data_IF_684260948097
#
_entry.id   IF_684260948097
#
_cell.length_a   1.000
_cell.length_b   1.000
_cell.length_c   1.000
_cell.angle_alpha   90.00
_cell.angle_beta   90.00
_cell.angle_gamma   90.00
#
_symmetry.space_group_name_H-M   'P 1'
#
loop_
_entity.id
_entity.type
_entity.pdbx_description
1 polymer ?
#
# COMPACT_ATOMS: atom_id res chain seq x y z
N UNK A 1 -30.72 3.77 -14.87
CA UNK A 1 -30.52 2.91 -13.67
C UNK A 1 -29.41 2.15 -13.67
N UNK A 2 -28.04 2.82 -13.44
CA UNK A 2 -26.77 2.07 -13.43
C UNK A 2 -26.66 2.52 -11.47
N UNK A 3 -26.66 1.44 -11.17
CA UNK A 3 -25.81 1.44 -9.53
C UNK A 3 -24.71 1.71 -9.32
N UNK A 4 -24.16 2.64 -9.21
CA UNK A 4 -22.62 2.82 -9.37
C UNK A 4 -22.57 2.97 -8.05
N UNK A 5 -21.78 1.60 -7.57
CA UNK A 5 -21.36 1.05 -6.71
C UNK A 5 -20.15 2.54 -6.01
N UNK A 6 -20.73 3.35 -5.23
CA UNK A 6 -19.77 4.60 -4.92
C UNK A 6 -19.35 3.93 -4.12
N UNK A 7 -17.87 3.97 -4.37
CA UNK A 7 -16.48 3.46 -2.91
C UNK A 7 -16.82 4.84 -2.35
N UNK A 8 -17.21 4.53 -0.82
CA UNK A 8 -17.64 5.54 -0.14
C UNK A 8 -16.18 6.84 0.07
N UNK A 9 -16.21 7.75 -0.69
CA UNK A 9 -14.91 8.66 -1.17
C UNK A 9 -15.47 9.66 0.18
N UNK A 10 -15.56 9.18 1.44
CA UNK A 10 -16.13 10.02 2.19
C UNK A 10 -15.11 11.19 2.59
N UNK A 11 -15.36 12.27 2.54
CA UNK A 11 -14.38 13.65 3.17
C UNK A 11 -14.41 13.53 4.72
N UNK A 12 -12.99 12.72 4.74
CA UNK A 12 -11.92 12.15 5.65
C UNK A 12 -10.39 12.52 5.07
N UNK A 13 -9.81 13.57 6.34
CA UNK A 13 -8.13 13.67 5.73
C UNK A 13 -7.49 12.89 5.82
N UNK A 14 -7.49 11.92 4.92
CA UNK A 14 -7.08 10.44 5.50
C UNK A 14 -6.04 9.96 4.22
N UNK A 15 -5.35 8.95 4.39
CA UNK A 15 -3.95 9.15 3.62
C UNK A 15 -4.18 7.19 3.52
N UNK A 16 -4.68 7.32 2.04
CA UNK A 16 -4.65 6.16 1.11
C UNK A 16 -3.13 5.41 0.00
N UNK A 17 -3.24 4.46 0.75
CA UNK A 17 -1.67 3.84 0.13
C UNK A 17 -2.05 2.73 -0.66
N UNK A 18 -1.60 2.44 -1.92
CA UNK A 18 -1.84 1.06 -2.93
C UNK A 18 -1.09 0.49 -3.11
N UNK A 19 -0.96 -0.45 -2.60
CA UNK A 19 0.86 -1.45 -3.36
C UNK A 19 0.26 -2.56 -4.22
N UNK A 20 1.66 -2.77 -5.01
CA UNK A 20 1.72 -3.69 -5.77
C UNK A 20 3.04 -4.35 -6.39
N UNK A 21 2.95 -5.55 -6.09
CA UNK A 21 4.76 -6.16 -6.58
C UNK A 21 4.39 -7.31 -7.56
N UNK A 22 5.38 -7.45 -8.23
CA UNK A 22 5.48 -8.66 -9.22
C UNK A 22 7.26 -9.11 -8.51
N UNK A 23 7.54 -9.98 -9.30
CA UNK A 23 9.04 -11.22 -9.60
C UNK A 23 10.01 -9.99 -9.21
N UNK A 24 9.95 -8.65 -9.97
CA UNK A 24 11.16 -7.83 -10.10
C UNK A 24 10.67 -6.48 -9.39
N UNK A 25 9.52 -5.93 -9.62
CA UNK A 25 9.23 -4.63 -9.64
C UNK A 25 8.00 -4.48 -8.92
N UNK A 26 8.42 -3.29 -7.86
CA UNK A 26 7.26 -3.17 -6.89
C UNK A 26 6.87 -1.86 -7.76
N UNK A 27 5.70 -1.49 -6.93
CA UNK A 27 5.16 0.39 -7.20
C UNK A 27 4.13 0.19 -6.00
N UNK A 28 3.96 1.53 -5.49
CA UNK A 28 2.94 1.85 -4.63
C UNK A 28 2.74 3.75 -5.43
N UNK A 29 1.07 3.70 -4.72
CA UNK A 29 0.52 5.00 -4.99
C UNK A 29 0.16 5.52 -3.97
N UNK A 30 0.19 6.72 -3.56
CA UNK A 30 -0.11 7.16 -2.12
C UNK A 30 -1.30 8.60 -2.38
N UNK A 31 -2.43 8.38 -1.82
CA UNK A 31 -3.55 9.84 -1.60
C UNK A 31 -3.57 10.16 -0.77
N UNK A 32 -3.31 11.89 -0.55
CA UNK A 32 -4.32 12.32 0.31
C UNK A 32 -4.95 13.00 -0.23
N UNK A 33 -6.29 13.11 1.15
CA UNK A 33 -7.65 13.44 0.74
C UNK A 33 -8.55 13.17 -0.93
N UNK A 34 -7.69 12.30 -1.49
CA UNK A 34 -7.99 11.90 -2.77
C UNK A 34 -7.23 12.60 -3.97
N UNK A 35 -6.17 13.37 -3.36
CA UNK A 35 -5.26 13.93 -4.37
C UNK A 35 -4.34 12.54 -4.45
N UNK A 36 -3.57 12.76 -5.34
CA UNK A 36 -1.91 12.05 -6.02
C UNK A 36 -0.87 12.89 -4.76
N UNK A 37 -0.48 12.21 -4.31
CA UNK A 37 0.90 13.23 -3.23
C UNK A 37 2.45 12.35 -4.01
N UNK A 38 2.34 11.16 -3.91
CA UNK A 38 3.65 10.76 -3.75
C UNK A 38 3.31 8.85 -4.72
N UNK A 39 3.99 8.54 -5.19
CA UNK A 39 3.85 6.99 -6.61
C UNK A 39 5.17 7.17 -6.62
N UNK A 40 5.94 5.85 -6.79
CA UNK A 40 6.73 4.92 -6.91
C UNK A 40 6.61 4.33 -7.77
N UNK A 41 7.68 3.39 -8.65
CA UNK A 41 7.64 2.16 -9.52
C UNK A 41 9.39 2.12 -9.29
N UNK A 42 9.97 1.26 -8.64
CA UNK A 42 10.73 0.72 -8.30
C UNK A 42 11.56 -1.17 -8.47
N UNK A 43 11.97 -1.34 -9.70
CA UNK A 43 12.44 -2.72 -9.53
C UNK A 43 13.35 -3.39 -8.60
N UNK A 44 12.60 -4.63 -7.70
CA UNK A 44 13.33 -4.84 -6.75
C UNK A 44 15.55 -5.27 -6.66
N UNK A 45 15.72 -4.46 -5.90
CA UNK A 45 17.12 -4.59 -5.58
C UNK A 45 17.56 -6.47 -5.07
N UNK A 46 17.03 -6.70 -4.32
CA UNK A 46 17.08 -8.18 -3.82
C UNK A 46 15.89 -8.77 -4.41
N UNK A 47 16.71 -10.48 -5.19
CA UNK A 47 16.23 -10.99 -4.88
C UNK A 47 15.00 -11.32 -4.35
N UNK A 48 13.50 -11.69 -4.86
CA UNK A 48 12.70 -13.08 -3.46
C UNK A 48 12.25 -13.85 -4.25
N UNK A 49 12.49 -14.56 -2.99
CA UNK A 49 12.04 -16.83 -3.29
C UNK A 49 10.68 -16.73 -3.37
N UNK A 50 10.09 -15.85 -3.24
CA UNK A 50 8.47 -15.84 -3.12
C UNK A 50 7.68 -14.33 -3.68
N UNK A 51 6.84 -14.68 -4.36
CA UNK A 51 6.05 -13.60 -4.53
C UNK A 51 5.31 -12.91 -2.99
N UNK A 52 4.80 -13.72 -2.52
CA UNK A 52 4.69 -13.10 -1.12
C UNK A 52 5.42 -12.25 0.03
N UNK A 53 7.12 -12.37 -0.33
CA UNK A 53 8.46 -11.92 -0.17
C UNK A 53 8.33 -10.79 -0.49
N UNK A 54 8.09 -10.74 -1.86
CA UNK A 54 8.47 -9.73 -3.04
C UNK A 54 7.49 -8.80 -2.52
N UNK A 55 5.95 -8.83 -2.31
CA UNK A 55 5.10 -8.25 -2.05
C UNK A 55 5.24 -7.61 -0.61
N UNK A 56 5.69 -8.43 0.39
CA UNK A 56 6.45 -8.08 1.43
C UNK A 56 7.28 -7.03 1.71
N UNK A 57 8.15 -6.97 1.15
CA UNK A 57 9.28 -6.13 1.03
C UNK A 57 9.12 -5.13 0.39
N UNK A 58 7.65 -4.82 -0.52
CA UNK A 58 7.60 -3.73 -1.34
C UNK A 58 6.39 -3.43 -0.08
N UNK A 59 5.80 -4.02 0.27
CA UNK A 59 4.87 -3.11 1.83
C UNK A 59 5.73 -2.21 2.79
N UNK A 60 6.56 -2.80 3.07
CA UNK A 60 7.93 -2.20 3.92
C UNK A 60 8.04 -0.56 3.30
N UNK A 61 8.67 -1.01 2.03
CA UNK A 61 9.41 0.33 1.34
C UNK A 61 8.08 1.22 1.57
N UNK A 62 6.81 0.62 1.38
CA UNK A 62 5.31 1.70 1.22
C UNK A 62 4.93 2.23 2.37
N UNK A 63 5.37 1.21 3.40
CA UNK A 63 4.87 1.38 4.86
C UNK A 63 6.08 2.92 5.64
N UNK A 64 7.55 3.11 5.30
CA UNK A 64 8.22 3.77 5.32
C UNK A 64 8.05 4.96 4.46
N UNK A 65 7.13 5.01 3.57
CA UNK A 65 6.79 6.36 2.79
C UNK A 65 5.65 6.98 3.56
N UNK A 66 4.88 6.50 3.60
CA UNK A 66 3.71 6.56 4.58
C UNK A 66 4.11 7.00 5.65
N UNK A 67 4.95 6.23 6.55
CA UNK A 67 5.02 7.39 8.01
C UNK A 67 5.75 8.23 8.34
N UNK A 68 7.07 8.57 6.96
CA UNK A 68 7.34 9.58 6.70
C UNK A 68 6.12 10.93 5.93
N UNK A 69 5.68 10.59 5.31
CA UNK A 69 3.99 11.61 4.84
C UNK A 69 3.21 11.81 6.33
N UNK A 70 3.19 10.66 7.20
CA UNK A 70 2.44 11.25 8.34
C UNK A 70 3.15 11.97 9.37
N UNK A 71 4.41 12.33 9.21
CA UNK A 71 5.12 13.15 10.25
C UNK A 71 5.37 14.21 9.13
N UNK A 72 5.26 14.20 8.21
CA UNK A 72 5.48 15.89 6.99
C UNK A 72 4.53 16.76 7.32
N UNK A 73 2.97 15.98 7.32
CA UNK A 73 1.92 16.50 7.21
C UNK A 73 1.10 16.84 8.85
N UNK A 74 1.86 16.16 9.68
CA UNK A 74 2.03 17.11 11.31
C UNK A 74 3.09 17.95 10.99
N UNK A 75 3.66 18.12 10.62
CA UNK A 75 4.85 19.55 11.02
C UNK A 75 4.13 20.30 10.27
N UNK A 76 3.60 20.59 9.16
CA UNK A 76 2.75 21.37 8.45
C UNK A 76 1.25 21.84 8.63
N UNK A 77 1.27 20.79 9.55
CA UNK A 77 -0.21 21.33 10.81
C UNK A 77 -1.75 20.78 9.53
N UNK A 78 -1.58 19.85 8.34
CA UNK A 78 -2.53 19.45 7.82
C UNK A 78 -2.91 18.30 8.33
N UNK A 79 -2.39 17.74 9.31
CA UNK A 79 -2.92 16.67 10.00
C UNK A 79 -3.67 16.66 11.64
N UNK A 80 -4.96 17.61 10.96
CA UNK A 80 -5.68 17.96 12.33
C UNK A 80 -7.05 16.85 12.55
N UNK A 81 -6.96 16.24 11.47
CA UNK A 81 -8.06 14.17 12.28
C UNK A 81 -7.37 12.97 12.36
N UNK A 82 -6.46 12.73 13.64
CA UNK A 82 -5.98 11.42 13.83
C UNK A 82 -6.30 10.21 13.13
N UNK A 83 -6.18 9.89 11.64
CA UNK A 83 -6.68 9.71 11.12
C UNK A 83 -5.19 8.31 10.99
N UNK A 84 -6.17 6.92 11.41
CA UNK A 84 -4.80 6.08 10.59
C UNK A 84 -5.23 5.63 9.43
N UNK A 85 -4.24 6.30 8.53
CA UNK A 85 -4.14 5.88 6.99
C UNK A 85 -4.40 4.42 7.23
N UNK A 86 -4.63 3.81 5.59
CA UNK A 86 -4.96 2.76 4.89
C UNK A 86 -4.38 2.40 4.10
N UNK A 87 -3.66 0.93 4.21
CA UNK A 87 -2.83 0.45 3.48
C UNK A 87 -3.59 -0.68 1.98
N UNK A 88 -3.41 -0.91 1.23
CA UNK A 88 -4.22 -1.60 0.51
C UNK A 88 -3.25 -2.25 -0.36
N UNK A 89 -3.31 -4.36 0.11
CA UNK A 89 -2.52 -5.16 -1.00
C UNK A 89 -3.57 -6.36 -1.46
N UNK A 90 -3.28 -6.80 -2.87
CA UNK A 90 -4.18 -7.61 -2.97
C UNK A 90 -3.54 -9.44 -2.89
N UNK A 91 -2.06 -8.96 -2.09
CA UNK A 91 -1.42 -10.64 -2.02
C UNK A 91 -2.07 -10.97 -0.31
N UNK A 92 -3.28 -11.60 -0.27
CA UNK A 92 -3.50 -12.01 0.82
C UNK A 92 -2.64 -12.81 1.85
N UNK A 93 -1.37 -13.37 1.15
CA UNK A 93 -0.40 -14.33 2.02
C UNK A 93 0.24 -13.34 2.74
N UNK A 94 0.64 -11.74 2.04
CA UNK A 94 1.43 -10.93 2.45
C UNK A 94 0.85 -10.46 3.61
N UNK A 95 -0.08 -9.98 3.71
CA UNK A 95 -1.69 -9.60 4.14
C UNK A 95 -1.22 -10.39 5.69
N UNK A 96 -1.70 -12.24 5.59
CA UNK A 96 -1.76 -12.65 6.61
C UNK A 96 -0.40 -12.92 7.14
N UNK A 97 0.85 -12.72 6.85
CA UNK A 97 1.73 -12.55 7.30
C UNK A 97 2.33 -10.69 7.84
N UNK A 98 1.79 -10.07 7.80
CA UNK A 98 1.78 -8.85 8.19
C UNK A 98 0.67 -8.98 9.47
N UNK A 99 -0.33 -9.95 9.65
CA UNK A 99 -1.02 -9.70 11.13
C UNK A 99 -1.42 -10.99 11.48
N UNK A 100 -0.06 -11.97 11.52
CA UNK A 100 -0.32 -12.99 11.89
C UNK A 100 0.66 -12.78 13.08
N UNK A 101 0.73 -13.15 14.16
CA UNK A 101 1.32 -13.13 15.89
C UNK A 101 2.13 -14.42 15.45
N UNK A 102 2.11 -15.57 14.70
CA UNK A 102 3.26 -16.28 14.32
C UNK A 102 4.31 -15.87 13.67
N UNK A 103 5.44 -16.29 14.45
CA UNK A 103 7.02 -15.87 13.96
C UNK A 103 6.68 -17.06 12.70
N UNK A 104 6.46 -17.20 11.66
CA UNK A 104 7.14 -18.01 10.37
C UNK A 104 8.71 -18.38 10.38
N UNK A 105 9.23 -19.51 11.52
CA UNK A 105 10.47 -19.71 11.38
C UNK A 105 11.18 -20.02 9.82
N UNK A 106 10.18 -19.95 8.91
CA UNK A 106 10.91 -20.99 7.31
C UNK A 106 11.22 -19.67 6.89
N UNK A 107 11.33 -18.67 7.35
CA UNK A 107 12.27 -17.34 6.23
C UNK A 107 13.91 -17.19 7.12
N UNK A 108 14.63 -17.82 6.60
CA UNK A 108 16.33 -18.14 7.24
C UNK A 108 16.74 -16.51 7.09
N UNK A 109 16.14 -15.74 7.28
CA UNK A 109 17.07 -14.04 7.06
C UNK A 109 17.06 -13.53 7.92
N UNK A 110 17.50 -13.05 9.25
CA UNK A 110 17.29 -11.89 9.95
C UNK A 110 16.71 -10.83 9.47
N UNK A 111 17.62 -10.45 8.41
CA UNK A 111 17.01 -9.00 7.87
C UNK A 111 15.22 -8.69 7.21
N UNK A 112 14.73 -9.81 7.09
CA UNK A 112 13.35 -9.78 6.84
C UNK A 112 12.66 -10.41 8.39
N UNK A 113 13.06 -10.85 9.08
CA UNK A 113 12.51 -10.57 10.38
C UNK A 113 12.10 -8.84 10.74
N UNK A 114 13.51 -8.78 11.55
CA UNK A 114 13.35 -6.66 11.17
C UNK A 114 11.86 -6.40 10.49
N UNK A 115 12.02 -6.52 9.34
CA UNK A 115 11.21 -5.95 8.19
C UNK A 115 9.42 -6.27 8.89
N UNK A 116 9.54 -7.97 9.20
CA UNK A 116 8.29 -8.62 9.60
C UNK A 116 7.50 -7.63 11.05
N UNK A 117 8.68 -7.36 12.13
CA UNK A 117 8.45 -7.21 13.37
C UNK A 117 8.00 -5.92 13.39
N UNK A 118 8.85 -4.71 12.57
CA UNK A 118 8.26 -3.39 12.31
C UNK A 118 7.04 -2.99 11.79
N UNK A 119 6.43 -3.73 10.87
CA UNK A 119 5.31 -3.34 10.65
C UNK A 119 4.09 -4.34 11.38
N UNK A 120 4.21 -4.97 11.90
CA UNK A 120 3.68 -5.30 12.99
C UNK A 120 3.42 -4.78 14.07
N UNK A 121 4.55 -3.82 14.66
CA UNK A 121 4.38 -2.96 15.68
C UNK A 121 3.21 -1.99 15.03
N UNK A 122 3.40 -1.21 13.56
CA UNK A 122 3.18 -0.52 13.42
C UNK A 122 1.67 -0.64 13.52
N UNK A 123 0.81 -1.70 12.67
CA UNK A 123 -0.37 -1.87 12.99
C UNK A 123 -0.74 -2.27 14.19
N UNK A 124 -0.18 -2.93 15.35
CA UNK A 124 -0.45 -3.06 16.70
C UNK A 124 -0.47 -2.04 17.10
N UNK A 125 0.41 -0.93 17.08
CA UNK A 125 0.35 0.31 17.80
C UNK A 125 -0.91 1.37 16.79
N UNK A 126 -1.36 0.80 16.17
CA UNK A 126 -2.75 1.81 14.92
C UNK A 126 -1.98 2.70 14.39
N UNK A 127 -0.79 2.51 13.86
CA UNK A 127 -0.01 3.92 13.00
C UNK A 127 -0.54 3.20 11.49
N UNK A 128 -0.85 2.31 10.96
CA UNK A 128 -1.60 1.92 10.05
C UNK A 128 -2.78 0.84 9.93
N UNK A 129 -3.17 0.79 9.12
CA UNK A 129 -4.59 0.01 8.95
C UNK A 129 -3.79 -0.94 7.73
N UNK A 130 -3.95 -2.03 7.69
CA UNK A 130 -3.59 -2.99 6.75
C UNK A 130 -4.70 -4.02 5.57
N UNK A 131 -5.65 -3.20 5.10
CA UNK A 131 -6.28 -4.12 3.99
C UNK A 131 -6.14 -4.69 2.92
N UNK A 132 -7.22 -5.70 2.36
CA UNK A 132 -6.93 -6.64 1.23
C UNK A 132 -8.32 -5.34 0.28
N UNK A 133 -7.78 -5.72 -0.80
CA UNK A 133 -8.53 -5.29 -2.14
C UNK A 133 -8.11 -5.89 -2.95
N UNK A 134 -9.03 -6.42 -3.97
CA UNK A 134 -9.00 -6.89 -5.12
C UNK A 134 -8.16 -6.46 -6.22
N UNK A 135 -7.25 -7.14 -6.89
CA UNK A 135 -6.42 -6.75 -8.02
C UNK A 135 -7.19 -5.92 -9.19
N UNK A 136 -8.44 -6.54 -9.13
CA UNK A 136 -9.43 -5.21 -10.03
C UNK A 136 -9.99 -4.03 -9.72
N UNK A 137 -9.28 -3.93 -8.38
CA UNK A 137 -10.04 -2.17 -7.84
C UNK A 137 -8.34 -1.99 -7.49
N UNK A 138 -7.04 -2.36 -7.74
CA UNK A 138 -6.20 -1.43 -7.69
C UNK A 138 -5.76 -0.69 -8.22
N UNK A 139 -5.36 0.43 -7.98
CA UNK A 139 -4.68 1.63 -8.96
C UNK A 139 -3.54 1.10 -9.29
N UNK A 140 -3.12 0.93 -8.51
CA UNK A 140 -1.44 0.69 -8.48
C UNK A 140 -0.68 -0.16 -10.25
N UNK A 141 -1.89 -0.99 -10.28
CA UNK A 141 -1.78 -1.45 -11.13
C UNK A 141 -1.12 -1.54 -12.78
N UNK A 142 -1.68 0.29 -13.12
CA UNK A 142 -0.90 0.74 -14.37
C UNK A 142 0.81 1.10 -14.00
N UNK A 143 1.24 1.32 -12.95
CA UNK A 143 2.51 1.62 -12.76
C UNK A 143 3.39 0.11 -12.87
N UNK A 144 3.01 -0.73 -12.45
CA UNK A 144 4.25 -2.50 -12.45
C UNK A 144 3.57 -3.32 -13.77
N UNK A 145 2.53 -3.14 -14.78
CA UNK A 145 2.05 -3.65 -15.64
C UNK A 145 1.72 -3.09 -16.76
N UNK A 146 2.21 -3.16 -18.17
CA UNK A 146 1.13 -3.07 -19.35
C UNK A 146 0.07 -3.63 -19.20
N UNK A 147 -0.73 -2.51 -18.78
CA UNK A 147 -2.38 -2.20 -18.54
C UNK A 147 -2.96 -1.65 -20.10
N UNK A 148 -4.12 -2.55 -20.52
CA UNK A 148 -5.13 -2.15 -21.81
C UNK A 148 -5.65 -0.57 -20.84
N UNK A 149 -6.30 -0.18 -22.09
CA UNK A 149 -6.81 1.71 -21.67
C UNK A 149 -8.57 1.25 -20.70
N UNK A 150 -8.52 0.09 -20.43
CA UNK A 150 -9.97 0.83 -19.85
C UNK A 150 -9.31 0.65 -17.65
N UNK A 151 -7.84 -0.02 -17.64
CA UNK A 151 -7.70 -0.20 -16.56
C UNK A 151 -6.91 1.16 -16.47
N UNK A 152 -6.36 1.78 -16.85
CA UNK A 152 -5.41 3.54 -17.12
C UNK A 152 -6.88 4.31 -17.29
N UNK A 153 -7.85 4.36 -17.74
CA UNK A 153 -8.80 5.37 -17.66
C UNK A 153 -9.29 5.10 -16.15
N UNK A 154 -9.70 4.36 -15.41
CA UNK A 154 -10.02 3.37 -14.12
C UNK A 154 -8.73 3.87 -13.37
N UNK A 155 -7.61 4.09 -13.41
CA UNK A 155 -6.94 4.62 -12.85
C UNK A 155 -7.05 6.16 -12.32
N UNK A 156 -6.61 6.58 -13.57
CA UNK A 156 -7.23 7.79 -13.54
C UNK A 156 -7.94 8.26 -12.84
N UNK A 157 -9.25 7.79 -12.83
CA UNK A 157 -10.48 8.42 -12.41
C UNK A 157 -10.58 8.00 -11.16
N UNK A 158 -9.62 7.24 -10.40
CA UNK A 158 -9.28 6.69 -8.71
C UNK A 158 -8.14 7.77 -8.19
N UNK A 159 -7.48 8.72 -9.18
CA UNK A 159 -6.26 9.41 -8.81
C UNK A 159 -6.94 11.19 -9.02
N UNK A 160 -8.07 11.46 -9.65
CA UNK A 160 -8.54 12.46 -9.74
C UNK A 160 -8.24 13.50 -10.54
N UNK A 161 -7.36 12.82 -11.72
CA UNK A 161 -6.56 13.61 -12.55
C UNK A 161 -7.37 14.01 -13.72
N UNK A 162 -8.71 14.61 -13.77
CA UNK A 162 -9.43 15.19 -14.28
C UNK A 162 -9.65 16.89 -13.92
#
# INVERSE_FOLDING_TARGET
MLTGTKVPITHKRFIAALLQGRRSTSGYIVTVNGHLVSWRTKKQPTVSHSTTEAEYKALSDMTKEVEWLIQLLKEIDLNRENSTPQLFNDNKGAIDLALSNTNYNGFKTKHMDIKYDYIRDLIRNSVINLKYISTNSMAADFLTKSVGKMILLRSWCFLNLC
#
